data_IF_768485622858
#
_entry.id   IF_768485622858
#
_cell.length_a   1.000
_cell.length_b   1.000
_cell.length_c   1.000
_cell.angle_alpha   90.00
_cell.angle_beta   90.00
_cell.angle_gamma   90.00
#
_symmetry.space_group_name_H-M   'P 1'
#
loop_
_entity.id
_entity.type
_entity.pdbx_description
1 polymer ?
#
# COMPACT_ATOMS: atom_id res chain seq x y z
N UNK A 1 20.73 25.06 28.24
CA UNK A 1 19.99 24.40 29.05
C UNK A 1 19.88 23.22 28.44
N UNK A 2 20.31 21.98 28.57
CA UNK A 2 20.97 21.09 28.01
C UNK A 2 19.42 20.18 27.94
N UNK A 3 19.26 19.95 26.65
CA UNK A 3 17.89 18.65 25.96
C UNK A 3 17.38 17.73 27.15
N UNK A 4 18.53 17.19 27.75
CA UNK A 4 18.23 16.40 29.01
C UNK A 4 17.13 17.09 30.36
N UNK A 5 17.87 18.20 30.57
CA UNK A 5 16.78 19.02 31.51
C UNK A 5 15.21 19.56 30.89
N UNK A 6 15.17 19.64 29.81
CA UNK A 6 13.70 19.60 28.91
C UNK A 6 12.63 18.18 29.50
N UNK A 7 13.75 16.96 29.02
CA UNK A 7 12.82 15.80 29.05
C UNK A 7 12.19 15.48 30.17
N UNK A 8 12.94 15.97 31.48
CA UNK A 8 12.89 15.70 32.62
C UNK A 8 11.49 16.31 33.07
N UNK A 9 11.61 17.84 32.59
CA UNK A 9 10.43 18.53 32.80
C UNK A 9 9.14 18.36 32.17
N UNK A 10 9.65 17.96 31.16
CA UNK A 10 7.91 17.03 30.68
C UNK A 10 7.85 15.77 30.95
N UNK A 11 8.32 14.88 31.90
CA UNK A 11 8.55 13.60 32.66
C UNK A 11 7.63 14.21 34.05
N UNK A 12 7.84 15.27 34.75
CA UNK A 12 6.96 15.56 35.80
C UNK A 12 6.05 16.41 35.95
N UNK A 13 5.87 16.99 34.65
CA UNK A 13 3.91 17.92 34.06
C UNK A 13 3.77 16.75 33.76
N UNK A 14 3.73 15.55 32.90
CA UNK A 14 2.92 14.57 33.03
C UNK A 14 2.48 13.24 34.17
N UNK A 15 2.17 14.00 35.20
CA UNK A 15 1.71 13.42 36.34
C UNK A 15 1.79 11.81 36.51
N UNK A 16 2.50 11.58 37.64
CA UNK A 16 3.43 10.46 38.01
C UNK A 16 2.80 9.15 38.49
N UNK A 17 2.10 8.57 37.69
CA UNK A 17 1.71 7.05 37.93
C UNK A 17 2.96 6.22 37.99
N UNK A 18 3.30 5.62 38.56
CA UNK A 18 4.69 4.79 38.57
C UNK A 18 3.91 3.25 37.49
N UNK A 19 5.07 3.44 36.33
CA UNK A 19 4.39 2.11 35.94
C UNK A 19 5.20 0.85 36.81
N UNK A 20 4.60 0.04 36.97
CA UNK A 20 5.13 -0.80 37.19
C UNK A 20 6.15 -1.51 36.59
N UNK A 21 7.40 -2.16 36.84
CA UNK A 21 8.65 -2.36 36.69
C UNK A 21 8.25 -3.58 35.68
N UNK A 22 8.14 -3.52 34.20
CA UNK A 22 8.16 -4.34 33.77
C UNK A 22 9.16 -5.30 33.31
N UNK A 23 8.58 -6.44 33.45
CA UNK A 23 10.07 -7.28 33.85
C UNK A 23 10.77 -7.32 32.56
N UNK A 24 12.35 -7.74 33.00
CA UNK A 24 12.79 -8.10 31.53
C UNK A 24 12.81 -9.23 30.84
N UNK A 25 11.60 -9.63 30.24
CA UNK A 25 11.64 -10.24 29.33
C UNK A 25 11.19 -10.00 27.97
N UNK A 26 11.87 -9.16 27.56
CA UNK A 26 11.77 -8.57 25.68
C UNK A 26 12.83 -10.08 25.13
N UNK A 27 11.95 -10.74 24.64
CA UNK A 27 12.85 -11.71 23.55
C UNK A 27 13.67 -11.16 22.60
N UNK A 28 15.21 -12.36 22.75
CA UNK A 28 16.03 -12.17 22.60
C UNK A 28 16.28 -11.66 20.83
N UNK A 29 15.23 -12.08 20.33
CA UNK A 29 15.17 -11.75 18.66
C UNK A 29 14.22 -9.83 18.81
N UNK A 30 14.21 -9.16 19.62
CA UNK A 30 13.96 -8.18 19.29
C UNK A 30 14.87 -7.41 19.70
N UNK A 31 16.09 -7.24 20.61
CA UNK A 31 17.36 -6.65 21.02
C UNK A 31 18.34 -6.89 19.62
N UNK A 32 18.52 -8.06 19.12
CA UNK A 32 19.06 -8.28 18.06
C UNK A 32 18.62 -7.35 16.58
N UNK A 33 17.19 -7.47 16.58
CA UNK A 33 16.83 -7.09 15.53
C UNK A 33 16.75 -5.60 15.04
N UNK A 34 17.02 -4.72 16.35
CA UNK A 34 17.24 -3.35 16.94
C UNK A 34 18.93 -3.47 16.12
N UNK A 35 19.49 -4.21 16.75
CA UNK A 35 21.05 -4.43 16.95
C UNK A 35 21.50 -4.34 15.29
N UNK A 36 20.38 -5.34 14.54
CA UNK A 36 21.14 -5.58 13.14
C UNK A 36 20.44 -4.50 12.49
N UNK A 37 19.03 -3.46 12.56
CA UNK A 37 18.83 -2.32 12.11
C UNK A 37 20.07 -1.12 12.46
N UNK A 38 20.40 -0.86 14.00
CA UNK A 38 21.32 0.30 14.02
C UNK A 38 22.66 -0.24 13.89
N UNK A 39 23.08 -1.53 13.18
CA UNK A 39 24.78 -1.94 12.85
C UNK A 39 24.64 -1.84 10.92
N UNK A 40 23.19 -2.40 10.62
CA UNK A 40 22.79 -1.97 9.29
C UNK A 40 23.03 -0.29 8.82
N UNK A 41 22.34 0.28 9.46
CA UNK A 41 22.67 2.01 9.64
C UNK A 41 23.92 2.33 9.85
N UNK A 42 24.60 2.18 10.83
CA UNK A 42 26.07 2.69 10.69
C UNK A 42 27.06 1.97 9.45
N UNK A 43 26.76 0.86 8.91
CA UNK A 43 27.88 0.43 8.01
C UNK A 43 27.40 0.94 6.49
N UNK A 44 26.25 1.97 6.15
CA UNK A 44 26.41 1.78 5.46
C UNK A 44 27.12 3.65 4.88
N UNK A 45 27.74 3.84 4.25
CA UNK A 45 28.66 5.36 4.12
C UNK A 45 27.62 5.66 2.58
N UNK A 46 26.74 7.27 3.29
CA UNK A 46 26.05 7.80 2.49
C UNK A 46 26.94 8.20 0.65
N UNK A 47 26.14 7.53 -0.14
CA UNK A 47 27.05 7.82 -1.50
C UNK A 47 26.14 9.24 -1.88
N UNK A 48 27.20 10.20 -2.38
CA UNK A 48 26.68 11.58 -3.42
C UNK A 48 25.63 11.03 -4.30
N UNK A 49 24.35 12.19 -4.62
CA UNK A 49 23.41 11.66 -5.12
C UNK A 49 24.21 11.39 -6.78
N UNK A 50 25.17 12.12 -7.52
CA UNK A 50 26.11 11.24 -8.82
C UNK A 50 26.62 10.04 -9.17
N UNK A 51 26.16 9.63 -7.69
CA UNK A 51 26.65 7.53 -7.52
C UNK A 51 25.47 6.75 -7.43
N UNK A 52 23.97 7.29 -7.62
CA UNK A 52 23.15 6.58 -7.93
C UNK A 52 22.31 6.23 -9.40
N UNK A 53 22.36 5.45 -9.39
CA UNK A 53 21.87 5.30 -10.62
C UNK A 53 20.40 5.77 -11.14
N UNK A 54 21.01 6.39 -13.00
CA UNK A 54 19.64 6.80 -12.75
C UNK A 54 18.49 6.64 -13.20
N UNK A 55 17.24 6.97 -13.46
CA UNK A 55 15.84 6.95 -13.75
C UNK A 55 15.60 5.55 -14.67
N UNK A 56 16.41 5.38 -15.59
CA UNK A 56 16.68 4.20 -16.95
C UNK A 56 17.46 3.28 -15.99
N UNK A 57 18.44 3.12 -15.42
CA UNK A 57 18.70 1.78 -14.49
C UNK A 57 17.81 1.23 -13.70
N UNK A 58 16.93 2.38 -13.23
CA UNK A 58 16.27 1.49 -11.65
C UNK A 58 15.06 0.87 -12.94
N UNK A 59 14.65 1.74 -14.06
CA UNK A 59 12.89 1.42 -14.59
C UNK A 59 13.85 -0.29 -14.86
N UNK A 60 14.97 -0.51 -15.86
CA UNK A 60 15.07 -1.42 -16.27
C UNK A 60 15.39 -2.97 -15.25
N UNK A 61 15.72 -2.38 -14.01
CA UNK A 61 16.10 -3.65 -12.83
C UNK A 61 14.19 -3.45 -12.38
N UNK A 62 13.38 -2.56 -12.47
CA UNK A 62 12.17 -3.04 -11.33
C UNK A 62 11.03 -3.58 -12.95
N UNK A 63 11.73 -3.85 -14.13
CA UNK A 63 10.72 -4.30 -15.34
C UNK A 63 9.70 -2.89 -15.78
N UNK A 64 10.47 -1.89 -15.92
CA UNK A 64 9.30 -0.67 -16.25
C UNK A 64 10.09 0.10 -17.25
N UNK A 65 9.41 1.37 -17.43
CA UNK A 65 10.02 2.60 -18.30
C UNK A 65 9.91 4.02 -17.41
N UNK A 66 10.76 4.59 -17.90
CA UNK A 66 10.84 6.30 -17.18
C UNK A 66 9.33 6.78 -17.79
N UNK A 67 8.27 7.61 -16.89
CA UNK A 67 7.58 8.21 -17.17
C UNK A 67 7.71 9.43 -17.03
N UNK A 68 8.14 9.79 -16.00
CA UNK A 68 8.80 11.45 -16.10
C UNK A 68 10.38 11.31 -14.97
N UNK A 69 10.81 12.39 -15.26
CA UNK A 69 12.27 12.43 -14.03
C UNK A 69 11.69 12.60 -12.50
N UNK A 70 11.68 11.25 -12.44
CA UNK A 70 12.08 10.53 -10.86
C UNK A 70 10.87 9.53 -10.72
N UNK A 71 10.04 9.69 -11.75
CA UNK A 71 8.89 8.36 -11.87
C UNK A 71 9.19 7.52 -12.64
N UNK A 72 8.86 6.43 -12.41
CA UNK A 72 8.98 4.95 -13.17
C UNK A 72 7.22 4.50 -13.17
N UNK A 73 7.20 3.64 -14.46
CA UNK A 73 5.63 2.87 -14.35
C UNK A 73 6.58 1.53 -14.81
N UNK A 74 5.49 0.85 -13.85
CA UNK A 74 6.05 -0.55 -14.23
C UNK A 74 4.42 -1.64 -14.67
N UNK A 75 4.36 -1.94 -15.36
CA UNK A 75 3.06 -2.10 -16.30
C UNK A 75 3.05 -4.15 -15.94
N UNK A 76 2.14 -4.62 -15.04
CA UNK A 76 1.84 -6.00 -15.30
C UNK A 76 0.31 -6.87 -15.85
N UNK A 77 0.26 -7.36 -17.05
CA UNK A 77 -1.26 -7.51 -16.92
C UNK A 77 -2.17 -9.29 -16.96
N UNK A 78 -2.45 -9.20 -16.07
CA UNK A 78 -3.60 -10.53 -15.72
C UNK A 78 -4.60 -10.90 -16.28
N UNK A 79 -4.48 -11.66 -17.11
CA UNK A 79 -5.79 -12.56 -17.40
C UNK A 79 -6.83 -12.82 -16.67
N UNK A 80 -8.73 -12.08 -16.90
CA UNK A 80 -9.35 -12.54 -15.84
C UNK A 80 -9.91 -14.43 -15.84
N UNK A 81 -9.12 -14.84 -16.57
CA UNK A 81 -9.49 -16.08 -16.26
C UNK A 81 -8.67 -16.89 -15.50
N UNK A 82 -7.64 -16.09 -14.77
CA UNK A 82 -6.58 -16.51 -13.57
C UNK A 82 -7.34 -16.64 -12.21
N UNK A 83 -6.86 -17.28 -11.64
CA UNK A 83 -7.41 -17.26 -9.86
C UNK A 83 -6.29 -17.01 -9.49
N UNK A 84 -6.43 -15.80 -8.37
CA UNK A 84 -5.62 -15.22 -7.35
C UNK A 84 -6.04 -16.05 -5.88
N UNK A 85 -5.00 -16.99 -5.52
CA UNK A 85 -4.93 -17.96 -4.42
C UNK A 85 -6.07 -19.32 -5.35
N UNK A 86 -7.06 -19.38 -4.52
CA UNK A 86 -8.46 -20.27 -4.63
C UNK A 86 -9.82 -19.07 -5.50
N UNK A 87 -9.47 -18.03 -5.27
CA UNK A 87 -10.65 -17.11 -6.23
C UNK A 87 -10.23 -17.06 -7.32
N UNK A 88 -11.58 -17.43 -8.51
CA UNK A 88 -10.95 -16.79 -9.88
C UNK A 88 -11.67 -15.59 -10.02
N UNK A 89 -10.95 -14.90 -10.60
CA UNK A 89 -11.17 -13.43 -11.26
C UNK A 89 -12.11 -13.18 -12.37
N UNK A 90 -12.43 -14.54 -12.79
CA UNK A 90 -13.50 -13.94 -14.15
C UNK A 90 -15.35 -12.94 -13.62
N UNK A 91 -15.33 -13.38 -12.57
CA UNK A 91 -16.56 -12.79 -12.41
C UNK A 91 -16.25 -11.31 -12.16
N UNK A 92 -15.41 -10.99 -12.03
CA UNK A 92 -14.77 -9.25 -12.64
C UNK A 92 -15.44 -8.85 -14.05
N UNK A 93 -16.18 -9.86 -14.89
CA UNK A 93 -16.28 -9.34 -16.30
C UNK A 93 -17.73 -8.45 -15.83
N UNK A 94 -18.87 -9.17 -14.79
CA UNK A 94 -19.81 -8.89 -14.57
C UNK A 94 -19.80 -8.06 -13.24
N UNK A 95 -21.47 -7.74 -13.38
CA UNK A 95 -21.78 -7.18 -11.84
C UNK A 95 -21.79 -7.59 -10.38
N UNK A 96 -20.71 -7.31 -9.12
CA UNK A 96 -20.86 -8.00 -8.43
C UNK A 96 -21.99 -7.48 -7.19
N UNK A 97 -22.91 -7.33 -6.72
CA UNK A 97 -24.12 -6.92 -6.55
C UNK A 97 -24.72 -7.48 -5.28
N UNK A 98 -23.92 -8.82 -4.51
CA UNK A 98 -24.35 -9.17 -3.53
C UNK A 98 -23.38 -8.67 -2.07
N UNK A 99 -22.70 -7.86 -2.06
CA UNK A 99 -22.63 -6.77 -1.38
C UNK A 99 -23.51 -5.52 -1.19
N UNK A 100 -24.11 -4.99 -0.01
CA UNK A 100 -24.38 -3.44 -0.46
C UNK A 100 -23.67 -2.29 -0.57
N UNK A 101 -22.54 -2.41 -0.25
CA UNK A 101 -21.39 -1.32 -0.29
C UNK A 101 -20.97 -1.30 -1.54
N UNK A 102 -20.85 -2.31 -2.47
CA UNK A 102 -20.40 -2.31 -3.95
C UNK A 102 -21.11 -2.91 -4.98
N UNK A 103 -22.76 -2.85 -4.39
CA UNK A 103 -23.78 -3.04 -5.50
C UNK A 103 -23.95 -2.57 -6.73
N UNK A 104 -23.38 -0.67 -6.40
CA UNK A 104 -23.49 -0.10 -7.38
C UNK A 104 -22.53 0.40 -8.64
N UNK A 105 -21.20 -0.18 -7.76
CA UNK A 105 -20.18 0.10 -8.57
C UNK A 105 -19.73 -1.11 -9.67
N UNK A 106 -19.61 -0.71 -10.73
CA UNK A 106 -19.44 -1.55 -11.82
C UNK A 106 -17.32 -2.00 -11.61
N UNK A 107 -17.25 -2.85 -11.58
CA UNK A 107 -15.87 -3.29 -12.06
C UNK A 107 -15.36 -3.10 -12.82
N UNK A 108 -15.99 -2.77 -14.16
CA UNK A 108 -15.17 -2.17 -15.27
C UNK A 108 -15.29 -0.90 -15.32
N UNK A 109 -15.97 -0.22 -14.40
CA UNK A 109 -15.23 1.38 -13.98
C UNK A 109 -14.66 1.45 -12.86
N UNK A 110 -14.70 0.17 -11.82
CA UNK A 110 -13.37 0.70 -10.99
C UNK A 110 -12.33 0.82 -10.91
N UNK A 111 -11.48 1.45 -9.87
CA UNK A 111 -10.18 1.70 -9.76
C UNK A 111 -9.55 0.97 -8.86
N UNK A 112 -8.72 -0.15 -8.38
CA UNK A 112 -8.24 -0.71 -7.73
C UNK A 112 -7.05 0.21 -6.95
N UNK A 113 -7.37 0.68 -5.98
CA UNK A 113 -5.68 1.18 -5.30
C UNK A 113 -5.16 0.91 -4.15
N UNK A 114 -3.82 0.65 -3.83
CA UNK A 114 -2.50 0.78 -2.56
C UNK A 114 -1.65 1.35 -2.74
N UNK A 115 -0.99 1.58 -2.05
CA UNK A 115 0.19 2.68 -1.75
C UNK A 115 1.12 1.99 -0.17
N UNK A 116 2.62 2.33 -0.77
CA UNK A 116 3.70 2.14 0.20
C UNK A 116 4.26 4.17 0.24
N UNK A 117 4.43 3.89 1.36
CA UNK A 117 4.51 5.55 2.04
C UNK A 117 5.61 4.92 3.11
N UNK A 118 6.51 6.25 3.05
CA UNK A 118 7.59 6.76 3.80
C UNK A 118 6.95 6.21 5.75
N UNK A 119 6.14 6.73 5.63
CA UNK A 119 5.55 5.87 7.62
C UNK A 119 3.92 6.26 7.74
N UNK A 120 3.65 5.35 8.35
CA UNK A 120 2.04 5.54 9.00
C UNK A 120 1.42 6.69 9.76
N UNK A 121 2.63 8.07 10.11
CA UNK A 121 1.52 8.59 11.22
C UNK A 121 0.93 9.71 10.43
N UNK A 122 0.46 10.27 8.95
CA UNK A 122 -0.39 10.54 8.21
C UNK A 122 -0.03 12.08 8.96
N UNK A 123 0.97 12.65 7.87
CA UNK A 123 0.84 14.23 8.08
C UNK A 123 2.05 14.65 6.79
N UNK A 124 1.98 16.19 6.76
CA UNK A 124 2.85 16.60 5.31
C UNK A 124 4.07 15.90 5.13
N UNK A 125 4.95 15.72 5.87
CA UNK A 125 6.28 14.90 5.81
C UNK A 125 6.11 13.50 5.20
N UNK A 126 4.99 13.04 5.17
CA UNK A 126 4.73 11.56 5.13
C UNK A 126 4.79 11.37 2.98
N UNK A 127 5.14 10.79 2.28
CA UNK A 127 4.91 10.39 0.92
C UNK A 127 4.44 9.04 0.63
N UNK A 128 4.04 9.09 -0.57
CA UNK A 128 3.37 8.29 -1.39
C UNK A 128 4.64 7.78 -2.43
N UNK A 129 5.41 6.82 -2.02
CA UNK A 129 6.76 6.52 -3.00
C UNK A 129 6.44 5.50 -3.91
N UNK A 130 5.39 4.94 -3.63
CA UNK A 130 4.99 3.42 -4.72
C UNK A 130 3.47 3.67 -4.55
N UNK A 131 2.56 3.87 -6.12
CA UNK A 131 1.73 3.94 -6.16
C UNK A 131 1.06 2.85 -6.85
N UNK A 132 0.14 1.90 -6.31
CA UNK A 132 -0.36 0.76 -7.30
C UNK A 132 -1.90 0.92 -7.63
N UNK A 133 -2.49 0.66 -8.98
CA UNK A 133 -3.80 0.81 -9.22
C UNK A 133 -3.87 -0.39 -9.96
N UNK A 134 -5.22 -0.85 -10.54
CA UNK A 134 -5.63 -2.21 -10.95
C UNK A 134 -7.16 -1.34 -11.56
N UNK A 135 -6.89 -1.77 -12.92
CA UNK A 135 -7.94 -1.41 -13.52
C UNK A 135 -8.72 -2.31 -14.84
N UNK A 136 -9.94 -2.99 -15.48
CA UNK A 136 -9.97 -3.49 -16.10
C UNK A 136 -9.86 -3.46 -17.21
N UNK A 137 -9.21 -3.92 -18.29
CA UNK A 137 -9.24 -3.47 -19.86
C UNK A 137 -9.56 -4.91 -20.70
N UNK A 138 -11.12 -4.70 -21.58
CA UNK A 138 -11.49 -5.96 -21.61
C UNK A 138 -11.09 -7.19 -20.69
N UNK A 139 -10.63 -8.07 -21.60
CA UNK A 139 -10.54 -9.23 -20.40
C UNK A 139 -9.57 -9.44 -19.18
N UNK A 140 -8.83 -8.48 -19.39
CA UNK A 140 -7.82 -8.39 -18.40
C UNK A 140 -7.70 -7.25 -17.08
N UNK A 141 -7.01 -7.38 -15.88
CA UNK A 141 -6.80 -6.41 -15.12
C UNK A 141 -5.26 -5.81 -15.30
N UNK A 142 -5.74 -4.64 -15.75
CA UNK A 142 -3.83 -4.12 -15.69
C UNK A 142 -3.92 -3.38 -14.51
N UNK A 143 -2.55 -3.87 -14.08
CA UNK A 143 -2.09 -3.45 -12.94
C UNK A 143 -0.97 -2.42 -13.07
N UNK A 144 -0.77 -1.05 -13.04
CA UNK A 144 0.23 -0.36 -13.05
C UNK A 144 0.57 0.04 -11.79
N UNK A 145 1.86 0.29 -11.85
CA UNK A 145 2.55 0.76 -10.50
C UNK A 145 3.47 2.09 -10.94
N UNK A 146 3.47 3.19 -9.68
CA UNK A 146 4.56 4.58 -10.35
C UNK A 146 5.25 4.45 -9.00
N UNK A 147 6.51 4.35 -8.74
CA UNK A 147 7.58 4.34 -8.53
C UNK A 147 8.39 5.39 -8.54
N UNK A 148 8.42 6.32 -7.32
CA UNK A 148 8.92 7.13 -7.27
C UNK A 148 10.87 7.03 -6.93
N UNK A 149 11.45 7.57 -8.03
CA UNK A 149 13.36 7.28 -7.52
C UNK A 149 13.68 8.42 -7.26
N UNK A 150 13.04 9.97 -6.83
CA UNK A 150 13.23 11.09 -6.46
C UNK A 150 11.74 11.86 -6.23
N UNK A 151 11.62 12.63 -5.79
CA UNK A 151 10.50 13.38 -5.00
C UNK A 151 9.90 14.30 -6.28
N UNK A 152 10.68 14.71 -6.59
CA UNK A 152 10.84 15.10 -8.52
C UNK A 152 9.86 14.44 -9.53
N UNK A 153 9.24 13.78 -8.78
CA UNK A 153 8.51 12.83 -9.37
C UNK A 153 7.42 12.60 -9.38
N UNK A 154 6.87 13.21 -7.90
CA UNK A 154 5.43 13.05 -6.92
C UNK A 154 4.48 13.95 -7.97
N UNK A 155 4.51 15.42 -8.57
CA UNK A 155 3.53 15.94 -9.46
C UNK A 155 3.11 15.22 -10.41
N UNK A 156 4.02 14.22 -11.30
CA UNK A 156 3.67 13.74 -12.27
C UNK A 156 2.76 12.53 -12.14
N UNK A 157 3.08 11.82 -11.02
CA UNK A 157 1.90 10.63 -10.49
C UNK A 157 0.76 11.35 -9.77
N UNK A 158 0.78 12.30 -9.05
CA UNK A 158 -0.50 12.37 -8.90
C UNK A 158 -1.58 13.03 -10.20
N UNK A 159 -0.67 13.81 -10.90
CA UNK A 159 -1.30 14.16 -12.35
C UNK A 159 -1.81 12.94 -13.08
N UNK A 160 -1.23 11.81 -13.35
CA UNK A 160 -1.37 10.26 -13.40
C UNK A 160 -2.60 10.00 -13.16
N UNK A 161 -2.66 9.73 -11.61
CA UNK A 161 -3.97 9.35 -10.84
C UNK A 161 -5.34 10.45 -11.21
N UNK A 162 -4.95 11.68 -11.09
CA UNK A 162 -5.89 12.48 -11.84
C UNK A 162 -6.84 12.25 -13.04
N UNK A 163 -5.74 11.67 -13.74
CA UNK A 163 -6.38 11.50 -15.31
C UNK A 163 -6.94 10.14 -15.32
N UNK A 164 -6.49 8.99 -14.29
CA UNK A 164 -7.14 7.65 -14.66
C UNK A 164 -8.38 7.68 -13.64
N UNK A 165 -8.70 8.22 -12.94
CA UNK A 165 -9.87 8.68 -11.71
C UNK A 165 -10.42 9.19 -12.87
N UNK A 166 -10.51 10.33 -13.41
CA UNK A 166 -11.67 10.98 -14.52
C UNK A 166 -12.17 9.73 -15.61
N UNK A 167 -11.68 8.76 -15.91
CA UNK A 167 -12.29 7.61 -16.59
C UNK A 167 -13.01 6.58 -15.37
N UNK A 168 -13.28 6.30 -14.08
CA UNK A 168 -13.41 6.06 -13.65
C UNK A 168 -14.74 6.22 -12.60
N UNK A 169 -15.55 5.24 -12.16
CA UNK A 169 -16.61 5.82 -11.45
C UNK A 169 -16.38 5.53 -9.53
N UNK A 170 -15.31 4.79 -9.50
CA UNK A 170 -15.03 4.43 -7.91
C UNK A 170 -13.93 4.33 -7.77
N UNK A 171 -13.55 3.99 -6.43
CA UNK A 171 -11.98 3.32 -5.96
C UNK A 171 -12.40 2.25 -5.27
N UNK A 172 -11.75 1.08 -5.42
CA UNK A 172 -11.68 -0.13 -4.26
C UNK A 172 -10.42 -0.06 -3.40
N UNK A 173 -10.30 -0.07 -2.32
CA UNK A 173 -9.17 0.05 -1.57
C UNK A 173 -9.52 -0.66 -0.11
N UNK A 174 -8.29 -0.90 0.35
CA UNK A 174 -8.70 -1.70 2.09
C UNK A 174 -7.96 -0.66 3.13
N UNK A 175 -8.66 -0.30 3.74
CA UNK A 175 -8.38 0.55 4.83
C UNK A 175 -7.88 2.14 4.56
N UNK A 176 -8.47 1.93 3.12
CA UNK A 176 -7.56 3.28 1.75
C UNK A 176 -8.70 4.33 2.38
N UNK A 177 -10.07 4.53 3.23
CA UNK A 177 -10.63 5.25 3.48
C UNK A 177 -10.02 6.16 4.56
N UNK A 178 -8.80 5.48 5.71
CA UNK A 178 -8.42 5.97 6.67
C UNK A 178 -6.90 6.41 6.16
N UNK A 179 -6.58 5.94 5.63
CA UNK A 179 -5.31 6.13 5.18
C UNK A 179 -4.77 6.32 4.09
N UNK A 180 -4.81 5.88 2.42
CA UNK A 180 -4.43 6.17 1.62
C UNK A 180 -5.06 7.30 0.94
N UNK A 181 -6.35 7.36 1.11
CA UNK A 181 -7.36 8.46 0.33
C UNK A 181 -7.12 9.96 0.54
N UNK A 182 -6.70 10.05 2.29
CA UNK A 182 -6.41 11.17 2.95
C UNK A 182 -5.16 11.99 2.73
N UNK A 183 -3.95 11.28 2.52
CA UNK A 183 -3.06 10.85 2.24
C UNK A 183 -2.50 11.89 0.69
N UNK A 184 -3.18 10.73 -0.25
CA UNK A 184 -2.72 11.21 -1.44
C UNK A 184 -3.72 12.77 -1.84
N UNK A 185 -5.22 13.00 -1.10
CA UNK A 185 -5.32 14.45 -1.07
C UNK A 185 -4.83 15.30 -0.48
N UNK A 186 -4.10 15.23 0.65
CA UNK A 186 -3.55 16.11 1.19
C UNK A 186 -1.96 15.76 0.16
N UNK A 187 -1.66 15.63 -0.39
CA UNK A 187 -0.23 15.50 -1.09
C UNK A 187 -0.54 16.22 -2.69
N UNK A 188 -1.69 15.95 -3.02
CA UNK A 188 -1.95 16.32 -4.30
C UNK A 188 -2.77 18.08 -3.95
N UNK A 189 -3.25 18.41 -3.15
CA UNK A 189 -2.96 19.88 -2.14
C UNK A 189 -2.00 20.49 -2.60
N UNK A 190 -0.78 19.90 -1.56
CA UNK A 190 0.45 20.51 -1.80
C UNK A 190 0.84 20.88 -3.71
N UNK A 191 0.65 20.08 -4.34
CA UNK A 191 1.06 19.87 -5.77
C UNK A 191 0.01 20.34 -6.72
N UNK A 192 -1.26 21.33 -5.77
CA UNK A 192 -2.22 21.98 -7.08
C UNK A 192 -2.87 21.00 -8.15
N UNK A 193 -2.89 19.54 -7.72
CA UNK A 193 -3.19 19.04 -8.21
C UNK A 193 -5.22 18.34 -7.95
N UNK A 194 -6.02 18.23 -8.42
CA UNK A 194 -7.72 17.99 -8.23
C UNK A 194 -7.38 16.48 -8.39
N UNK A 195 -7.82 16.04 -7.34
CA UNK A 195 -8.05 13.87 -8.26
C UNK A 195 -9.53 14.44 -8.28
N UNK A 196 -10.54 15.19 -8.23
CA UNK A 196 -11.78 14.36 -8.51
C UNK A 196 -12.19 13.51 -7.37
N UNK A 197 -11.99 13.02 -6.60
CA UNK A 197 -12.47 12.13 -5.27
C UNK A 197 -13.84 12.75 -4.43
N UNK A 198 -14.43 13.60 -5.03
CA UNK A 198 -15.31 14.32 -3.35
C UNK A 198 -16.47 13.92 -4.76
N UNK A 199 -17.60 13.15 -3.68
CA UNK A 199 -18.56 12.20 -4.25
C UNK A 199 -18.33 11.43 -4.85
N UNK A 200 -16.94 10.58 -5.38
CA UNK A 200 -16.77 9.44 -5.74
C UNK A 200 -17.10 8.17 -5.10
N UNK A 201 -18.03 7.18 -5.35
CA UNK A 201 -18.04 5.55 -4.94
C UNK A 201 -16.95 5.26 -4.21
N UNK A 202 -16.64 5.07 -3.43
CA UNK A 202 -15.46 4.25 -2.62
C UNK A 202 -16.09 2.96 -1.38
N UNK A 203 -15.29 1.83 -2.00
CA UNK A 203 -15.36 0.71 -1.30
C UNK A 203 -14.46 0.36 -0.95
N UNK A 204 -14.50 0.37 0.41
CA UNK A 204 -13.09 -0.35 0.95
C UNK A 204 -13.71 -1.38 1.86
N UNK A 205 -12.78 -2.55 1.23
CA UNK A 205 -13.35 -3.77 1.57
C UNK A 205 -12.83 -4.38 2.86
N UNK A 206 -11.83 -3.69 3.84
CA UNK A 206 -11.76 -3.60 5.28
C UNK A 206 -13.53 -3.42 5.99
N UNK A 207 -14.28 -2.95 5.60
CA UNK A 207 -15.93 -2.72 6.38
C UNK A 207 -16.10 -3.90 6.07
N UNK A 208 -16.41 -4.32 4.86
CA UNK A 208 -17.33 -5.50 4.84
C UNK A 208 -17.12 -7.12 5.55
N UNK A 209 -15.68 -7.01 5.28
CA UNK A 209 -14.85 -7.83 5.93
C UNK A 209 -14.87 -7.98 7.52
N UNK A 210 -15.12 -6.99 7.75
CA UNK A 210 -14.77 -7.12 9.48
C UNK A 210 -16.40 -6.93 9.66
N UNK A 211 -17.12 -6.44 9.00
CA UNK A 211 -18.73 -6.79 9.43
C UNK A 211 -19.12 -8.13 9.49
N UNK A 212 -18.50 -9.14 8.67
CA UNK A 212 -18.59 -11.03 8.43
C UNK A 212 -17.61 -11.44 9.67
N UNK A 213 -16.22 -11.23 9.37
CA UNK A 213 -14.98 -12.02 10.14
C UNK A 213 -14.56 -11.84 11.10
N UNK A 214 -14.74 -10.37 11.52
CA UNK A 214 -14.18 -9.62 12.70
C UNK A 214 -13.99 -10.45 14.07
N UNK A 215 -15.39 -11.20 14.18
CA UNK A 215 -15.39 -12.32 15.84
C UNK A 215 -14.73 -13.40 15.47
N UNK A 216 -14.35 -13.69 14.14
CA UNK A 216 -14.18 -14.83 13.47
C UNK A 216 -12.72 -15.62 13.84
N UNK A 217 -12.09 -14.12 13.24
CA UNK A 217 -10.67 -14.28 13.06
C UNK A 217 -9.65 -13.47 13.86
N UNK A 218 -8.77 -13.70 14.18
CA UNK A 218 -7.55 -12.77 14.91
C UNK A 218 -7.44 -11.22 14.49
N UNK A 219 -7.53 -10.59 13.40
CA UNK A 219 -7.56 -9.50 12.89
C UNK A 219 -8.16 -9.83 11.24
N UNK A 220 -8.13 -8.72 11.02
CA UNK A 220 -8.87 -8.37 9.50
C UNK A 220 -8.19 -7.52 9.17
N UNK A 221 -6.45 -8.47 8.78
CA UNK A 221 -5.37 -7.48 8.08
C UNK A 221 -5.65 -8.40 6.40
N UNK A 222 -5.42 -7.24 5.74
CA UNK A 222 -5.22 -7.82 4.18
C UNK A 222 -4.75 -9.63 3.77
N UNK A 223 -3.30 -9.68 4.50
CA UNK A 223 -3.03 -10.76 4.67
C UNK A 223 -3.38 -11.88 5.35
N UNK A 224 -4.26 -11.86 6.58
CA UNK A 224 -5.34 -12.61 7.13
C UNK A 224 -6.67 -12.94 6.31
N UNK A 225 -7.07 -12.26 5.40
CA UNK A 225 -8.21 -11.86 4.67
C UNK A 225 -8.02 -12.96 3.09
N UNK A 226 -6.41 -12.89 2.98
CA UNK A 226 -5.77 -13.83 1.58
C UNK A 226 -5.91 -15.11 2.07
N UNK A 227 -5.00 -15.45 3.11
CA UNK A 227 -5.21 -16.78 3.95
C UNK A 227 -6.07 -17.39 3.88
N UNK A 228 -7.37 -16.91 4.77
CA UNK A 228 -8.61 -17.53 5.38
C UNK A 228 -9.50 -17.42 4.19
N UNK A 229 -9.64 -16.64 3.23
CA UNK A 229 -10.90 -16.39 2.00
C UNK A 229 -10.57 -16.73 0.99
N UNK A 230 -8.87 -16.62 0.64
CA UNK A 230 -8.53 -16.57 -0.69
C UNK A 230 -7.88 -17.92 -0.92
N UNK A 231 -7.18 -18.14 0.16
CA UNK A 231 -5.90 -19.70 0.82
C UNK A 231 -5.13 -19.29 -0.32
N UNK A 232 -4.55 -17.79 -0.08
CA UNK A 232 -3.53 -17.76 -0.36
C UNK A 232 -2.51 -16.92 0.56
N UNK A 233 -1.41 -18.08 0.43
CA UNK A 233 0.05 -17.76 1.31
C UNK A 233 1.07 -16.60 0.58
N UNK A 234 1.73 -15.89 1.22
CA UNK A 234 2.55 -15.61 0.41
C UNK A 234 4.07 -15.69 0.88
N UNK A 235 5.05 -16.45 -0.21
CA UNK A 235 6.04 -17.25 0.32
C UNK A 235 7.07 -16.15 -0.49
N UNK A 236 8.35 -15.87 0.40
CA UNK A 236 9.17 -14.79 -0.06
C UNK A 236 8.70 -13.10 -0.09
N UNK A 237 7.87 -12.85 0.21
CA UNK A 237 7.28 -11.90 0.50
C UNK A 237 7.95 -10.59 1.25
N UNK A 238 8.15 -9.80 1.16
CA UNK A 238 8.71 -8.75 1.30
C UNK A 238 7.36 -7.76 2.40
N UNK A 239 7.94 -7.90 3.93
CA UNK A 239 6.87 -7.33 4.57
C UNK A 239 6.45 -5.94 4.47
N UNK A 240 5.51 -5.80 4.14
CA UNK A 240 4.71 -4.00 3.98
C UNK A 240 5.47 -3.16 4.69
N UNK A 241 5.40 -3.52 6.02
CA UNK A 241 6.75 -2.71 7.05
C UNK A 241 8.38 -2.49 6.56
N UNK A 242 8.64 -3.19 5.53
CA UNK A 242 10.17 -3.05 5.07
C UNK A 242 9.83 -2.29 4.07
N UNK A 243 8.56 -2.05 3.10
CA UNK A 243 8.90 -1.27 1.85
C UNK A 243 9.41 0.06 2.25
N UNK A 244 9.49 0.93 3.18
CA UNK A 244 9.86 2.30 3.75
C UNK A 244 11.11 1.96 3.51
N UNK A 245 11.69 1.14 4.49
CA UNK A 245 13.12 0.96 4.42
C UNK A 245 14.01 0.65 3.13
N UNK A 246 13.33 -0.21 2.76
CA UNK A 246 13.78 -0.73 1.46
C UNK A 246 13.89 0.78 0.56
N UNK A 247 13.20 1.44 0.45
CA UNK A 247 12.92 3.09 -0.75
C UNK A 247 13.86 3.94 -0.30
N UNK A 248 14.07 4.14 1.22
CA UNK A 248 14.90 5.03 1.99
C UNK A 248 16.53 4.85 1.91
N UNK A 249 16.60 3.64 1.88
CA UNK A 249 18.06 2.67 1.81
C UNK A 249 18.14 2.78 -0.09
N UNK A 250 17.59 3.08 -1.27
CA UNK A 250 17.57 3.81 -1.98
C UNK A 250 18.11 5.00 -2.52
N UNK A 251 17.09 5.57 -1.52
CA UNK A 251 17.08 7.17 -1.95
C UNK A 251 18.49 7.81 -1.57
N UNK A 252 19.13 7.36 0.09
CA UNK A 252 20.43 7.68 0.45
C UNK A 252 21.71 6.38 -0.03
N UNK A 253 21.52 5.18 -0.62
CA UNK A 253 22.50 4.77 -0.97
C UNK A 253 22.97 4.62 -2.34
N UNK A 254 21.41 4.86 -3.09
CA UNK A 254 21.55 4.82 -4.49
C UNK A 254 21.73 2.77 -4.70
N UNK A 255 20.96 1.86 -3.84
CA UNK A 255 20.73 0.88 -4.06
C UNK A 255 19.49 0.43 -4.03
N UNK A 256 19.03 -0.07 -5.78
CA UNK A 256 18.14 -0.31 -5.78
C UNK A 256 17.57 -2.06 -6.17
N UNK A 257 17.84 -2.80 -5.24
CA UNK A 257 17.78 -4.10 -5.80
C UNK A 257 16.74 -4.70 -4.36
N UNK A 258 16.34 -3.99 -3.69
CA UNK A 258 14.96 -4.58 -2.90
C UNK A 258 13.70 -3.76 -3.79
N UNK A 259 13.94 -2.93 -4.88
CA UNK A 259 12.81 -2.04 -4.93
C UNK A 259 11.56 -3.13 -5.67
N UNK A 260 12.42 -4.03 -6.62
CA UNK A 260 11.43 -5.02 -7.18
C UNK A 260 10.20 -6.06 -6.23
N UNK A 261 10.80 -6.23 -5.08
CA UNK A 261 9.86 -7.23 -4.05
C UNK A 261 9.11 -5.69 -3.63
N UNK A 262 9.15 -4.70 -3.56
CA UNK A 262 8.47 -3.58 -3.18
C UNK A 262 7.33 -3.35 -4.40
N UNK A 263 7.53 -3.64 -5.94
CA UNK A 263 6.99 -3.64 -6.76
C UNK A 263 5.95 -4.91 -6.61
N UNK A 264 6.31 -5.72 -6.56
CA UNK A 264 5.85 -7.03 -6.51
C UNK A 264 4.94 -7.14 -4.96
N UNK A 265 5.09 -6.51 -4.08
CA UNK A 265 4.39 -6.92 -2.85
C UNK A 265 3.34 -6.04 -3.43
N UNK A 266 2.95 -5.12 -3.67
CA UNK A 266 1.90 -3.92 -4.08
C UNK A 266 1.36 -4.51 -5.13
N UNK A 267 1.47 -5.01 -6.04
CA UNK A 267 0.94 -5.78 -7.36
C UNK A 267 0.07 -7.17 -6.67
N UNK A 268 0.84 -7.55 -5.56
CA UNK A 268 0.02 -8.76 -5.14
C UNK A 268 -1.00 -8.05 -4.18
N UNK A 269 -1.10 -7.21 -3.78
CA UNK A 269 -1.94 -6.03 -2.61
C UNK A 269 -3.40 -5.84 -3.94
N UNK A 270 -2.63 -5.27 -4.94
CA UNK A 270 -4.04 -5.19 -5.97
C UNK A 270 -4.62 -5.87 -6.53
N UNK A 271 -4.13 -7.29 -6.60
CA UNK A 271 -4.73 -8.73 -7.21
C UNK A 271 -5.33 -9.33 -6.47
N UNK A 272 -5.29 -8.98 -4.43
CA UNK A 272 -5.66 -9.42 -3.44
C UNK A 272 -7.28 -8.60 -3.24
N UNK A 273 -6.80 -7.11 -3.62
CA UNK A 273 -8.63 -6.55 -3.77
C UNK A 273 -9.21 -6.57 -4.97
N UNK A 274 -8.81 -6.86 -6.12
CA UNK A 274 -9.76 -7.43 -7.01
C UNK A 274 -10.46 -9.57 -6.64
N UNK A 275 -9.66 -10.46 -6.30
CA UNK A 275 -9.87 -11.79 -5.64
C UNK A 275 -10.62 -11.01 -4.65
N UNK A 276 -10.50 -10.84 -3.20
CA UNK A 276 -11.40 -10.34 -2.09
C UNK A 276 -12.78 -9.67 -2.37
N UNK A 277 -12.65 -8.83 -3.59
CA UNK A 277 -14.16 -8.40 -3.74
C UNK A 277 -15.18 -9.48 -4.01
N UNK A 278 -14.46 -10.31 -5.49
CA UNK A 278 -15.32 -11.30 -5.50
C UNK A 278 -15.64 -12.00 -4.52
N UNK A 279 -14.71 -12.28 -4.20
CA UNK A 279 -14.89 -13.45 -2.44
C UNK A 279 -15.98 -13.13 -1.44
N UNK A 280 -15.74 -11.63 -0.99
CA UNK A 280 -16.97 -11.08 -0.42
C UNK A 280 -18.02 -11.18 -0.62
N UNK A 281 -18.68 -10.70 -2.56
CA UNK A 281 -19.72 -10.51 -2.93
C UNK A 281 -20.33 -12.43 -2.59
N UNK A 282 -19.25 -13.45 -2.99
CA UNK A 282 -20.23 -14.46 -3.23
C UNK A 282 -20.50 -14.75 -1.52
N UNK A 283 -19.86 -14.79 -0.30
CA UNK A 283 -20.09 -14.56 0.94
C UNK A 283 -21.58 -13.86 1.24
N UNK A 284 -21.39 -12.87 0.65
CA UNK A 284 -22.85 -11.56 0.96
C UNK A 284 -24.06 -12.49 0.45
N UNK A 285 -23.50 -13.30 -0.96
CA UNK A 285 -24.73 -13.63 -1.44
C UNK A 285 -25.49 -14.86 -0.52
N UNK A 286 -24.55 -15.94 -0.42
CA UNK A 286 -24.71 -17.02 0.89
C UNK A 286 -25.32 -16.87 2.01
N UNK A 287 -24.77 -15.86 2.13
CA UNK A 287 -25.46 -15.24 4.12
C UNK A 287 -26.71 -14.39 3.99
N UNK A 288 -27.13 -14.07 2.72
CA UNK A 288 -28.39 -13.02 3.18
C UNK A 288 -29.22 -14.49 2.26
N UNK A 289 -29.07 -15.44 2.19
CA UNK A 289 -29.86 -16.64 1.90
C UNK A 289 -30.20 -17.17 2.94
N UNK A 290 -29.57 -16.96 3.98
CA UNK A 290 -29.92 -17.24 5.57
C UNK A 290 -30.71 -16.50 6.24
#
# INVERSE_FOLDING_TARGET
>A
MSLSKRIDRLRAQAGGRAVAAVSESATPGVRERLARIETRQRRAAWRPRSQRPDDQAVAEQVGGSVLAPGLIEVERVVGLDTAYGRQSLAPLRGALQGMPEGAELDPQRALWLDTETTGLAGGTGTVVFLLGVGCLAGSDLRVRHWLLTGFSGEPAMLERLSELLGGTDGLVTYNGKSFDIPLLQSRARLHGVDLGLQGRMHLDLLHPTRRVFRRHWPNCRLTTAERRLLGRERLDDLPGAEAPAAWLDFLQRGDPRQLPAVVRHNSDDILALAALWVALDRVYREGGAS
#
